data_IF_166814369840
#
_entry.id   IF_166814369840
#
_cell.length_a   1.000
_cell.length_b   1.000
_cell.length_c   1.000
_cell.angle_alpha   90.00
_cell.angle_beta   90.00
_cell.angle_gamma   90.00
#
_symmetry.space_group_name_H-M   'P 1'
#
loop_
_entity.id
_entity.type
_entity.pdbx_description
1 polymer ?
#
# COMPACT_ATOMS: atom_id res chain seq x y z
N UNK A 1 -20.06 -8.40 -20.85
CA UNK A 1 -18.95 -7.79 -20.23
C UNK A 1 -18.09 -6.96 -20.42
N UNK A 2 -18.28 -5.82 -20.19
CA UNK A 2 -17.28 -4.79 -20.26
C UNK A 2 -15.95 -4.96 -19.75
N UNK A 3 -14.97 -4.39 -20.45
CA UNK A 3 -13.60 -4.74 -19.63
C UNK A 3 -13.25 -4.34 -18.37
N UNK A 4 -14.33 -3.04 -18.13
CA UNK A 4 -14.44 -2.24 -16.95
C UNK A 4 -14.63 -2.95 -15.68
N UNK A 5 -16.50 -3.82 -16.05
CA UNK A 5 -16.78 -4.43 -15.29
C UNK A 5 -15.71 -5.71 -14.41
N UNK A 6 -15.23 -6.61 -15.95
CA UNK A 6 -14.33 -7.44 -15.45
C UNK A 6 -13.06 -6.80 -14.23
N UNK A 7 -13.12 -6.03 -14.64
CA UNK A 7 -11.95 -5.43 -13.68
C UNK A 7 -12.06 -5.08 -12.52
N UNK A 8 -13.28 -4.61 -12.32
CA UNK A 8 -14.31 -4.02 -10.81
C UNK A 8 -14.42 -5.83 -10.40
N UNK A 9 -14.61 -6.86 -11.15
CA UNK A 9 -14.96 -7.71 -10.37
C UNK A 9 -13.73 -8.74 -9.79
N UNK A 10 -12.35 -8.20 -10.64
CA UNK A 10 -11.26 -8.61 -9.96
C UNK A 10 -10.81 -8.03 -8.81
N UNK A 11 -11.34 -6.71 -8.21
CA UNK A 11 -11.08 -5.84 -7.06
C UNK A 11 -11.95 -6.69 -6.08
N UNK A 12 -13.08 -6.74 -6.65
CA UNK A 12 -13.97 -7.40 -5.49
C UNK A 12 -13.59 -8.54 -5.28
N UNK A 13 -12.70 -9.92 -5.80
CA UNK A 13 -12.53 -10.73 -5.70
C UNK A 13 -10.94 -10.31 -5.32
N UNK A 14 -10.19 -9.57 -4.97
CA UNK A 14 -9.01 -9.09 -4.22
C UNK A 14 -9.96 -8.99 -2.79
N UNK A 15 -10.20 -7.77 -2.35
CA UNK A 15 -11.46 -7.37 -1.32
C UNK A 15 -11.78 -8.63 -0.26
N UNK A 16 -12.63 -9.56 -0.75
CA UNK A 16 -12.97 -11.12 -0.67
C UNK A 16 -11.81 -11.82 0.39
N UNK A 17 -10.69 -11.97 -0.84
CA UNK A 17 -9.60 -12.60 -0.59
C UNK A 17 -8.88 -12.50 1.10
N UNK A 18 -8.63 -10.52 0.85
CA UNK A 18 -7.88 -10.46 1.88
C UNK A 18 -8.61 -10.12 3.52
N UNK A 19 -9.80 -10.01 3.17
CA UNK A 19 -10.74 -10.10 4.49
C UNK A 19 -10.71 -11.93 4.85
N UNK A 20 -9.98 -12.28 4.29
CA UNK A 20 -10.15 -13.91 4.96
C UNK A 20 -8.91 -13.84 5.64
N UNK A 21 -7.94 -13.03 5.72
CA UNK A 21 -6.77 -12.97 6.30
C UNK A 21 -5.96 -14.10 6.16
N UNK A 22 -5.73 -14.76 5.06
CA UNK A 22 -5.20 -15.94 4.60
C UNK A 22 -4.18 -16.30 3.97
N UNK A 23 -2.83 -16.31 3.96
CA UNK A 23 -1.88 -16.42 3.40
C UNK A 23 -1.67 -17.09 2.06
N UNK A 24 -2.20 -18.26 1.87
CA UNK A 24 -2.21 -19.01 1.13
C UNK A 24 -3.44 -18.80 0.02
N UNK A 25 -4.58 -17.92 0.20
CA UNK A 25 -5.59 -17.59 -0.25
C UNK A 25 -4.76 -16.54 -1.38
N UNK A 26 -4.59 -15.62 -0.32
CA UNK A 26 -3.72 -14.29 -1.12
C UNK A 26 -2.40 -14.86 -1.89
N UNK A 27 -1.83 -16.03 -1.88
CA UNK A 27 -1.45 -16.73 -3.25
C UNK A 27 -1.71 -17.33 -3.99
N UNK A 28 -3.00 -17.75 -3.79
CA UNK A 28 -4.10 -18.41 -4.88
C UNK A 28 -4.62 -16.96 -5.99
N UNK A 29 -5.06 -15.96 -5.11
CA UNK A 29 -5.16 -14.84 -5.71
C UNK A 29 -4.57 -14.08 -6.90
N UNK A 30 -2.94 -14.09 -6.70
CA UNK A 30 -1.98 -13.98 -7.12
C UNK A 30 -1.67 -14.56 -8.05
N UNK A 31 -1.80 -16.07 -7.86
CA UNK A 31 -1.38 -16.82 -9.37
C UNK A 31 -2.74 -16.96 -10.19
N UNK A 32 -3.96 -16.44 -9.66
CA UNK A 32 -4.96 -16.29 -10.34
C UNK A 32 -5.11 -14.96 -11.24
N UNK A 33 -5.01 -13.99 -10.38
CA UNK A 33 -4.15 -12.72 -11.41
C UNK A 33 -3.47 -12.76 -12.67
N UNK A 34 -2.33 -14.14 -12.78
CA UNK A 34 -1.48 -13.82 -14.15
C UNK A 34 -2.17 -14.40 -15.00
N UNK A 35 -3.56 -14.54 -15.25
CA UNK A 35 -4.63 -14.41 -16.23
C UNK A 35 -4.75 -13.14 -17.17
N UNK A 36 -4.49 -11.55 -16.63
CA UNK A 36 -4.41 -10.46 -16.70
C UNK A 36 -3.28 -10.41 -17.84
N UNK A 37 -3.50 -9.00 -18.65
CA UNK A 37 -2.73 -8.88 -19.71
C UNK A 37 -1.35 -8.46 -18.89
N UNK A 38 -0.70 -8.18 -17.92
CA UNK A 38 0.04 -7.90 -17.46
C UNK A 38 0.59 -7.77 -15.87
N UNK A 39 2.06 -7.88 -15.63
CA UNK A 39 1.85 -7.55 -14.55
C UNK A 39 1.53 -6.38 -13.71
N UNK A 40 1.48 -4.97 -13.92
CA UNK A 40 0.65 -4.39 -13.91
C UNK A 40 -0.37 -3.67 -13.71
N UNK A 41 -1.29 -5.05 -14.54
CA UNK A 41 -3.02 -4.84 -13.92
C UNK A 41 -3.12 -5.92 -12.77
N UNK A 42 -2.41 -6.22 -12.43
CA UNK A 42 -2.15 -7.36 -11.17
C UNK A 42 -1.96 -6.71 -9.51
N UNK A 43 -0.94 -6.17 -10.28
CA UNK A 43 -0.73 -4.71 -9.33
C UNK A 43 -1.53 -3.84 -8.76
N UNK A 44 -2.20 -3.32 -9.56
CA UNK A 44 -3.48 -2.03 -9.96
C UNK A 44 -4.11 -3.00 -9.27
N UNK A 45 -5.36 -4.32 -9.29
CA UNK A 45 -6.18 -4.77 -8.82
C UNK A 45 -5.88 -5.22 -7.25
N UNK A 46 -4.59 -5.17 -6.44
CA UNK A 46 -4.03 -5.37 -5.45
C UNK A 46 -3.94 -4.06 -4.73
N UNK A 47 -3.57 -2.92 -5.53
CA UNK A 47 -3.59 -1.72 -4.92
C UNK A 47 -4.91 -1.17 -4.63
N UNK A 48 -6.22 -1.54 -5.43
CA UNK A 48 -7.55 -1.31 -5.89
C UNK A 48 -8.24 -1.72 -4.63
N UNK A 49 -7.89 -3.39 -4.53
CA UNK A 49 -8.46 -3.77 -3.06
C UNK A 49 -8.04 -3.70 -1.49
N UNK A 50 -6.62 -3.11 -1.95
CA UNK A 50 -6.31 -2.25 -0.49
C UNK A 50 -6.58 -1.04 -0.06
N UNK A 51 -6.93 -0.46 -1.36
CA UNK A 51 -7.78 0.83 -1.13
C UNK A 51 -8.96 0.88 -0.93
N UNK A 52 -10.02 -0.20 -1.19
CA UNK A 52 -11.74 -0.32 -0.90
C UNK A 52 -11.57 -1.16 0.63
N UNK A 53 -10.13 -1.77 1.57
CA UNK A 53 -10.57 -1.99 2.56
C UNK A 53 -10.09 -1.16 3.24
N UNK A 54 -9.52 -0.08 3.13
CA UNK A 54 -8.96 0.69 3.36
C UNK A 54 -10.26 1.78 4.62
N UNK A 55 -11.32 2.13 3.43
CA UNK A 55 -12.30 2.45 3.43
C UNK A 55 -13.40 1.56 4.25
N UNK A 56 -13.55 0.51 3.82
CA UNK A 56 -14.61 0.24 4.19
C UNK A 56 -14.43 -1.14 5.73
N UNK A 57 -13.07 -1.35 5.47
CA UNK A 57 -12.69 -2.35 7.06
C UNK A 57 -11.04 -2.05 7.54
N UNK A 58 -11.07 -1.52 7.94
CA UNK A 58 -9.50 -0.76 8.27
C UNK A 58 -8.71 -1.63 9.39
N UNK A 59 -9.56 -2.54 10.13
CA UNK A 59 -8.79 -3.30 10.79
C UNK A 59 -8.15 -4.48 10.21
N UNK A 60 -8.70 -4.76 9.01
CA UNK A 60 -8.45 -6.38 8.00
C UNK A 60 -7.45 -5.70 7.34
N UNK A 61 -7.44 -3.96 6.80
CA UNK A 61 -6.32 -3.56 6.25
C UNK A 61 -5.08 -3.07 7.00
N UNK A 62 -4.86 -2.76 8.40
CA UNK A 62 -3.93 -2.47 8.65
C UNK A 62 -3.78 -4.35 9.05
N UNK A 63 -3.95 -5.55 9.54
CA UNK A 63 -3.49 -6.73 9.32
C UNK A 63 -2.85 -7.25 7.77
N UNK A 64 -3.23 -6.77 6.67
CA UNK A 64 -2.85 -6.50 6.22
C UNK A 64 -1.46 -5.90 5.43
N UNK A 65 -1.37 -4.90 5.98
CA UNK A 65 -0.33 -3.65 5.84
C UNK A 65 0.78 -4.37 6.47
N UNK A 66 0.42 -5.29 7.80
CA UNK A 66 1.41 -6.07 8.34
C UNK A 66 2.29 -6.90 8.17
N UNK A 67 1.33 -7.82 7.34
CA UNK A 67 1.88 -8.97 6.53
C UNK A 67 2.54 -8.86 4.90
N UNK A 68 2.63 -7.05 4.71
CA UNK A 68 2.44 -6.60 3.60
C UNK A 68 3.61 -7.68 2.24
N UNK A 69 4.25 -8.95 3.25
CA UNK A 69 5.32 -9.31 2.29
C UNK A 69 4.21 -10.64 1.69
N UNK A 70 3.36 -10.67 1.92
CA UNK A 70 2.35 -11.67 1.18
C UNK A 70 2.06 -11.00 -0.33
N UNK A 71 2.10 -9.72 -0.32
CA UNK A 71 1.93 -9.20 -1.43
C UNK A 71 3.43 -9.15 -2.43
N UNK A 72 4.21 -9.80 -2.14
CA UNK A 72 5.37 -9.89 -2.50
C UNK A 72 5.28 -10.72 -3.46
N UNK A 73 5.85 -11.18 -4.90
CA UNK A 73 6.54 -9.60 -5.23
C UNK A 73 5.41 -8.19 -6.13
N UNK A 74 4.34 -8.97 -6.15
CA UNK A 74 3.43 -8.59 -7.16
C UNK A 74 3.20 -7.15 -7.01
N UNK A 75 2.97 -6.73 -5.34
CA UNK A 75 3.06 -5.04 -4.92
C UNK A 75 3.94 -5.44 -3.53
N UNK A 76 5.02 -4.15 -3.73
CA UNK A 76 5.81 -3.49 -2.82
C UNK A 76 5.01 -2.12 -1.83
N UNK A 77 4.70 -2.46 -0.95
CA UNK A 77 4.37 -1.44 0.05
C UNK A 77 4.95 -0.93 0.62
N UNK A 78 6.11 -1.30 0.67
CA UNK A 78 7.48 -0.19 1.36
C UNK A 78 7.75 0.55 0.35
N UNK A 79 8.19 -0.06 -1.11
CA UNK A 79 8.12 1.39 -2.25
C UNK A 79 7.25 2.48 -2.27
N UNK A 80 5.79 1.29 -2.45
CA UNK A 80 4.92 2.15 -2.32
C UNK A 80 4.22 3.34 -1.32
N UNK A 81 4.58 3.00 0.09
CA UNK A 81 4.36 3.83 1.42
C UNK A 81 6.03 5.03 1.03
N UNK A 82 6.83 4.23 0.76
CA UNK A 82 8.34 5.69 0.78
C UNK A 82 8.15 6.48 -0.48
N UNK A 83 7.71 6.04 -1.90
CA UNK A 83 7.41 6.83 -2.70
C UNK A 83 5.82 8.19 -2.61
N UNK A 84 4.89 7.30 -1.62
CA UNK A 84 3.83 8.29 -1.39
C UNK A 84 4.34 9.60 -0.34
N UNK A 85 5.13 8.97 0.93
CA UNK A 85 5.61 9.97 2.01
C UNK A 85 6.50 11.25 1.38
N UNK A 86 7.70 10.44 0.10
CA UNK A 86 8.80 11.66 -0.77
C UNK A 86 7.55 12.50 -1.62
N UNK A 87 6.48 12.52 -2.16
CA UNK A 87 5.80 12.57 -2.93
C UNK A 87 5.03 13.83 -2.16
N UNK A 88 4.04 13.57 -0.63
CA UNK A 88 3.81 14.28 -0.44
C UNK A 88 5.05 15.51 0.60
N UNK A 89 5.98 15.06 1.19
CA UNK A 89 7.03 15.88 1.79
C UNK A 89 7.32 17.25 0.95
N UNK A 90 7.39 16.48 -0.65
CA UNK A 90 8.06 17.80 -1.62
C UNK A 90 6.48 18.71 -2.10
N UNK A 91 5.53 17.98 -1.80
CA UNK A 91 4.25 18.96 -2.26
C UNK A 91 4.43 19.68 -1.09
N UNK A 92 4.68 19.86 -0.02
CA UNK A 92 4.67 20.44 1.31
C UNK A 92 5.84 21.75 1.22
N UNK A 93 6.73 21.23 0.79
CA UNK A 93 7.89 22.10 0.56
C UNK A 93 8.83 21.48 1.34
N UNK A 94 9.47 20.38 1.79
CA UNK A 94 10.01 19.61 2.13
C UNK A 94 11.19 19.28 1.16
N UNK A 95 12.47 18.80 1.43
CA UNK A 95 13.35 18.86 0.97
C UNK A 95 14.44 17.60 1.22
N UNK A 96 14.07 16.59 0.21
CA UNK A 96 15.51 16.01 0.67
C UNK A 96 16.62 15.88 0.29
N UNK A 97 17.27 14.92 1.56
CA UNK A 97 19.11 15.33 1.98
C UNK A 97 18.93 16.92 2.49
N UNK A 98 17.78 17.53 3.41
CA UNK A 98 17.58 18.68 4.03
C UNK A 98 16.42 18.05 4.89
N UNK A 99 15.09 18.15 4.97
CA UNK A 99 14.72 18.13 6.22
C UNK A 99 14.21 16.35 5.98
N UNK A 100 14.37 15.21 4.98
CA UNK A 100 14.22 14.11 5.64
C UNK A 100 15.48 13.26 4.43
N UNK A 101 15.37 12.21 4.23
CA UNK A 101 16.68 11.12 3.91
C UNK A 101 16.54 10.10 3.91
N UNK A 102 17.70 9.34 3.70
CA UNK A 102 17.57 8.05 4.07
C UNK A 102 19.31 7.64 5.41
N UNK A 103 18.74 6.99 6.22
CA UNK A 103 19.52 6.53 7.15
C UNK A 103 20.64 5.01 6.89
N UNK A 104 21.46 4.82 7.46
CA UNK A 104 22.50 3.74 6.93
C UNK A 104 21.87 2.56 7.06
N UNK A 105 20.84 2.24 7.34
CA UNK A 105 20.19 1.18 6.69
C UNK A 105 19.29 0.89 5.93
N UNK A 106 19.52 2.16 4.95
CA UNK A 106 18.20 2.18 3.42
C UNK A 106 17.21 2.66 3.73
N UNK A 107 16.64 2.97 5.31
CA UNK A 107 15.23 3.33 5.27
C UNK A 107 15.30 4.74 5.54
N UNK A 108 13.92 5.43 5.35
CA UNK A 108 13.77 6.83 5.11
C UNK A 108 13.18 7.00 6.59
N UNK A 109 14.45 8.14 6.88
CA UNK A 109 14.62 9.06 7.81
C UNK A 109 13.29 10.40 7.59
N UNK A 110 12.74 9.92 8.95
CA UNK A 110 11.71 11.46 8.58
C UNK A 110 11.80 11.96 10.09
N UNK A 111 11.64 13.33 10.19
CA UNK A 111 11.57 13.99 11.08
C UNK A 111 10.04 13.91 11.85
N UNK A 112 10.17 14.46 13.18
CA UNK A 112 9.17 14.13 13.76
C UNK A 112 7.96 15.17 13.03
N UNK A 113 8.37 16.71 12.76
CA UNK A 113 7.61 17.39 12.22
C UNK A 113 7.38 17.17 10.95
N UNK A 114 8.14 16.69 10.20
CA UNK A 114 7.78 15.64 8.52
C UNK A 114 6.52 14.50 8.85
N UNK A 115 6.63 13.93 10.29
CA UNK A 115 5.21 12.75 10.09
C UNK A 115 4.38 13.47 10.51
N UNK A 116 4.26 14.15 11.35
CA UNK A 116 2.94 15.26 11.69
C UNK A 116 2.46 15.35 10.62
N UNK A 117 2.82 16.02 9.46
CA UNK A 117 2.59 16.57 8.05
C UNK A 117 1.53 15.27 7.10
N UNK A 118 2.62 14.58 7.21
CA UNK A 118 2.02 12.79 6.72
C UNK A 118 0.90 12.48 7.51
N UNK A 119 0.52 12.74 8.82
CA UNK A 119 -0.55 12.29 9.18
C UNK A 119 -1.46 13.20 9.16
N UNK A 120 -1.51 14.49 9.25
CA UNK A 120 -2.64 15.24 9.12
C UNK A 120 -3.31 15.40 7.54
N UNK A 121 -1.96 15.81 6.56
CA UNK A 121 -2.60 15.83 5.33
C UNK A 121 -3.13 14.61 4.53
N UNK A 122 -3.27 13.27 5.07
CA UNK A 122 -3.14 12.23 3.94
C UNK A 122 -4.81 12.02 3.74
N UNK A 123 -5.24 11.42 2.85
CA UNK A 123 -6.80 10.49 2.78
C UNK A 123 -6.42 9.38 3.95
N UNK A 124 -7.54 8.32 4.87
CA UNK A 124 -7.20 7.92 5.50
C UNK A 124 -6.40 6.13 5.14
N UNK A 125 -6.30 6.22 3.85
CA UNK A 125 -6.00 5.15 3.29
C UNK A 125 -4.20 4.98 3.41
N UNK A 126 -3.77 6.11 2.79
CA UNK A 126 -2.47 6.69 2.42
C UNK A 126 -1.94 6.60 4.00
N UNK A 127 -2.42 7.24 4.84
CA UNK A 127 -2.27 7.45 6.71
C UNK A 127 -2.00 6.06 7.06
N UNK A 128 -2.73 4.79 6.88
CA UNK A 128 -2.59 3.56 7.31
C UNK A 128 -1.48 3.09 6.39
N UNK A 129 -1.17 3.32 5.07
CA UNK A 129 -0.09 2.66 4.32
C UNK A 129 1.40 3.58 5.47
N UNK A 130 1.31 4.62 5.56
CA UNK A 130 2.55 5.77 6.23
C UNK A 130 2.59 4.98 7.79
N UNK A 131 1.54 5.27 8.47
CA UNK A 131 1.81 4.15 9.68
C UNK A 131 2.21 3.34 10.12
N UNK A 132 1.81 2.07 9.25
CA UNK A 132 1.91 0.81 9.61
C UNK A 132 2.74 0.16 8.81
N UNK A 133 3.14 0.68 7.43
CA UNK A 133 4.56 0.08 6.87
C UNK A 133 6.25 0.85 7.31
N UNK A 134 5.79 2.47 6.94
CA UNK A 134 6.69 3.10 7.72
C UNK A 134 7.60 3.29 8.80
N UNK A 135 6.23 3.59 9.65
CA UNK A 135 6.43 4.15 10.70
C UNK A 135 6.55 3.19 12.49
N UNK A 136 5.80 2.17 11.69
CA UNK A 136 6.04 0.57 12.90
C UNK A 136 7.41 0.30 13.05
N UNK A 137 8.45 0.88 12.42
CA UNK A 137 9.70 0.23 12.73
C UNK A 137 10.30 1.20 13.32
N UNK A 138 9.95 0.79 14.93
CA UNK A 138 11.13 1.20 15.91
C UNK A 138 11.37 -0.50 17.23
#
# INVERSE_FOLDING_TARGET
>A
MSQVEAYESYIELAVDVFKAQNQELIKFLKDFLTILPSPTYIEQVLIAGIGRLAETEPEVCRWLLRNYSYLMPEVDLVDLAIDLAITKLESQGFVLDQDFGWNTNGQLYISEQAKAILLEGNSFRDRLLVEEVLLVGD
#
